data_IF_914187903206
#
_entry.id   IF_914187903206
#
_cell.length_a   1.000
_cell.length_b   1.000
_cell.length_c   1.000
_cell.angle_alpha   90.00
_cell.angle_beta   90.00
_cell.angle_gamma   90.00
#
_symmetry.space_group_name_H-M   'P 1'
#
loop_
_entity.id
_entity.type
_entity.pdbx_description
1 polymer ?
#
# COMPACT_ATOMS: atom_id res chain seq x y z
N UNK A 1 -29.72 22.63 -10.08
CA UNK A 1 -30.21 21.84 -8.99
C UNK A 1 -30.17 20.32 -10.04
N UNK A 2 -29.14 19.93 -10.06
CA UNK A 2 -28.74 18.31 -11.05
C UNK A 2 -27.54 17.55 -10.13
N UNK A 3 -28.20 16.87 -8.62
CA UNK A 3 -27.50 16.28 -8.18
C UNK A 3 -28.02 14.41 -8.35
N UNK A 4 -27.31 13.89 -8.55
CA UNK A 4 -27.32 12.26 -8.90
C UNK A 4 -27.86 11.95 -10.37
N UNK A 5 -26.92 10.96 -11.36
CA UNK A 5 -27.81 9.81 -12.17
C UNK A 5 -26.61 9.24 -11.87
N UNK A 6 -26.81 7.63 -11.70
CA UNK A 6 -26.22 6.75 -11.56
C UNK A 6 -25.52 6.78 -12.56
N UNK A 7 -23.82 6.38 -12.78
CA UNK A 7 -23.32 6.22 -13.98
C UNK A 7 -23.57 4.71 -13.94
N UNK A 8 -23.78 4.57 -15.63
CA UNK A 8 -23.74 2.94 -16.07
C UNK A 8 -22.42 2.61 -16.08
N UNK A 9 -22.63 1.04 -16.51
CA UNK A 9 -21.50 0.17 -16.26
C UNK A 9 -20.50 0.60 -17.89
N UNK A 10 -21.19 0.83 -18.79
CA UNK A 10 -20.59 1.12 -20.34
C UNK A 10 -19.88 2.66 -19.80
N UNK A 11 -19.86 3.59 -18.98
CA UNK A 11 -19.61 4.85 -18.32
C UNK A 11 -18.36 4.34 -17.89
N UNK A 12 -18.65 3.58 -16.64
CA UNK A 12 -17.41 3.33 -15.73
C UNK A 12 -16.23 2.48 -16.69
N UNK A 13 -16.69 1.76 -17.51
CA UNK A 13 -15.57 1.14 -18.92
C UNK A 13 -14.49 2.21 -19.44
N UNK A 14 -15.80 3.05 -19.77
CA UNK A 14 -14.80 4.12 -20.37
C UNK A 14 -13.93 5.01 -19.52
N UNK A 15 -14.01 5.54 -18.36
CA UNK A 15 -13.05 6.18 -17.47
C UNK A 15 -12.08 4.81 -16.83
N UNK A 16 -12.67 3.70 -17.38
CA UNK A 16 -11.11 2.55 -16.92
C UNK A 16 -10.21 2.75 -17.96
N UNK A 17 -10.39 2.98 -18.86
CA UNK A 17 -9.34 3.03 -19.94
C UNK A 17 -9.14 1.60 -20.99
N UNK A 18 -10.26 1.12 -20.48
CA UNK A 18 -10.17 -0.59 -21.14
C UNK A 18 -10.62 -0.55 -22.26
N UNK A 19 -10.12 0.06 -23.55
CA UNK A 19 -9.56 -0.17 -25.28
C UNK A 19 -9.44 -1.72 -25.05
N UNK A 20 -9.89 -2.92 -25.86
CA UNK A 20 -9.18 -3.97 -25.88
C UNK A 20 -8.06 -3.90 -26.67
N UNK A 21 -6.83 -4.78 -26.33
CA UNK A 21 -5.63 -4.30 -26.65
C UNK A 21 -5.32 -5.91 -27.60
N UNK A 22 -5.54 -6.05 -28.81
CA UNK A 22 -5.29 -6.82 -29.52
C UNK A 22 -3.85 -7.64 -29.40
N UNK A 23 -3.42 -9.09 -29.10
CA UNK A 23 -2.00 -9.48 -28.76
C UNK A 23 -1.80 -9.95 -30.18
N UNK A 24 -0.59 -8.51 -30.73
CA UNK A 24 0.60 -9.07 -31.59
C UNK A 24 1.83 -9.59 -30.61
N UNK A 25 2.12 -11.05 -30.70
CA UNK A 25 3.72 -11.62 -30.47
C UNK A 25 4.51 -11.31 -32.02
N UNK A 26 5.44 -10.10 -31.53
CA UNK A 26 6.68 -10.70 -32.34
C UNK A 26 7.31 -11.71 -31.96
N UNK A 27 7.99 -12.44 -32.67
CA UNK A 27 8.90 -13.42 -32.41
C UNK A 27 10.42 -12.73 -32.36
N UNK A 28 11.48 -12.65 -31.69
CA UNK A 28 12.50 -11.92 -31.69
C UNK A 28 13.31 -13.32 -32.48
N UNK A 29 14.54 -12.53 -33.23
CA UNK A 29 15.62 -13.02 -33.45
C UNK A 29 16.58 -13.56 -32.18
N UNK A 30 17.27 -15.08 -32.50
CA UNK A 30 18.41 -14.93 -31.63
C UNK A 30 19.56 -13.66 -32.41
N UNK A 31 20.08 -13.07 -31.09
CA UNK A 31 21.65 -12.88 -31.81
C UNK A 31 21.64 -13.00 -29.65
N UNK A 32 22.84 -13.69 -30.06
CA UNK A 32 24.29 -13.57 -28.66
C UNK A 32 24.91 -12.15 -28.85
N UNK A 33 25.50 -11.75 -27.61
CA UNK A 33 26.48 -11.24 -27.46
C UNK A 33 26.06 -11.02 -25.94
N UNK A 34 27.24 -11.40 -25.18
CA UNK A 34 27.87 -10.90 -23.99
C UNK A 34 27.80 -9.24 -23.46
N UNK A 35 26.37 -9.14 -23.02
CA UNK A 35 26.28 -7.43 -22.45
C UNK A 35 26.57 -7.47 -20.90
N UNK A 36 27.40 -7.68 -20.47
CA UNK A 36 27.65 -7.03 -18.49
C UNK A 36 25.83 -6.38 -18.34
N UNK A 37 25.62 -7.30 -17.82
CA UNK A 37 24.42 -6.79 -16.88
C UNK A 37 24.76 -5.53 -16.23
N UNK A 38 23.86 -4.65 -16.83
CA UNK A 38 23.95 -3.18 -16.05
C UNK A 38 23.22 -3.58 -14.32
N UNK A 39 23.92 -3.90 -13.23
CA UNK A 39 23.73 -3.69 -12.09
C UNK A 39 22.78 -3.14 -11.70
N UNK A 40 21.47 -3.29 -11.25
CA UNK A 40 20.26 -2.49 -10.69
C UNK A 40 20.52 -1.57 -10.05
N UNK A 41 20.38 -0.40 -9.88
CA UNK A 41 20.92 1.30 -9.07
C UNK A 41 20.08 0.68 -7.85
N UNK A 42 18.63 1.02 -7.89
CA UNK A 42 18.04 1.61 -6.76
C UNK A 42 16.92 0.19 -7.39
N UNK A 43 16.81 -0.54 -6.17
CA UNK A 43 15.16 -1.30 -6.31
C UNK A 43 14.24 -1.17 -5.42
N UNK A 44 12.70 -0.58 -5.27
CA UNK A 44 11.94 -0.68 -4.65
C UNK A 44 10.27 -1.29 -4.56
N UNK A 45 10.62 -2.03 -2.85
CA UNK A 45 9.84 -2.70 -3.12
C UNK A 45 8.54 -1.98 -2.56
N UNK A 46 7.14 -1.83 -2.83
CA UNK A 46 6.36 -1.25 -2.06
C UNK A 46 4.88 -1.81 -2.28
N UNK A 47 3.78 -1.29 -1.16
CA UNK A 47 2.99 -1.65 -0.84
C UNK A 47 1.80 -0.54 -0.63
N UNK A 48 0.52 -0.79 -1.68
CA UNK A 48 -0.29 0.83 -1.83
C UNK A 48 -1.58 0.21 -1.49
N UNK A 49 -2.79 0.64 -0.66
CA UNK A 49 -4.06 0.49 -1.02
C UNK A 49 -4.88 1.45 -1.75
N UNK A 50 -3.74 2.50 -0.86
CA UNK A 50 -4.92 4.12 -1.51
C UNK A 50 -3.88 5.17 -2.49
N UNK A 51 -2.86 4.64 -2.30
CA UNK A 51 -1.78 5.36 -3.49
C UNK A 51 -0.82 5.92 -2.80
N UNK A 52 -0.28 6.25 -1.19
CA UNK A 52 0.16 7.15 -0.64
C UNK A 52 1.66 6.57 -0.97
N UNK A 53 1.77 5.27 -0.02
CA UNK A 53 3.30 5.13 -0.45
C UNK A 53 3.74 4.86 -2.08
N UNK A 54 2.76 4.22 -2.86
CA UNK A 54 2.93 4.63 -4.58
C UNK A 54 3.72 5.56 -4.74
N UNK A 55 2.85 6.91 -4.51
CA UNK A 55 3.06 8.18 -4.61
C UNK A 55 5.03 8.01 -4.09
N UNK A 56 5.28 7.82 -3.16
CA UNK A 56 6.44 7.69 -2.39
C UNK A 56 7.30 7.32 -3.08
N UNK A 57 6.96 6.13 -3.60
CA UNK A 57 7.64 5.12 -3.88
C UNK A 57 8.19 5.46 -5.41
N UNK A 58 7.28 6.58 -6.38
CA UNK A 58 7.67 7.21 -8.14
C UNK A 58 8.41 7.92 -7.42
N UNK A 59 8.63 9.06 -6.49
CA UNK A 59 9.53 9.87 -5.90
C UNK A 59 11.23 9.71 -6.07
N UNK A 60 11.03 8.92 -5.00
CA UNK A 60 12.11 8.26 -4.21
C UNK A 60 13.02 7.16 -5.26
N UNK A 61 12.57 6.73 -6.39
CA UNK A 61 12.58 6.09 -7.38
C UNK A 61 13.91 6.43 -7.99
N UNK A 62 13.44 7.99 -8.48
CA UNK A 62 13.99 8.74 -9.51
C UNK A 62 13.50 7.99 -10.94
N UNK A 63 14.57 8.88 -11.60
CA UNK A 63 14.77 7.70 -13.29
C UNK A 63 15.88 6.87 -13.37
N UNK A 64 16.82 6.21 -12.58
CA UNK A 64 17.03 5.21 -12.72
C UNK A 64 16.63 3.93 -11.68
N UNK A 65 15.74 4.30 -11.20
CA UNK A 65 14.88 3.82 -10.17
C UNK A 65 14.14 2.31 -10.62
N UNK A 66 14.06 1.27 -10.06
CA UNK A 66 12.89 0.17 -10.30
C UNK A 66 11.85 0.05 -9.36
N UNK A 67 10.76 0.12 -9.69
CA UNK A 67 9.63 -0.43 -8.65
C UNK A 67 9.10 -1.79 -8.52
N UNK A 68 8.70 -2.76 -7.63
CA UNK A 68 7.97 -3.42 -8.02
C UNK A 68 7.12 -3.48 -6.63
N UNK A 69 5.74 -3.69 -7.26
CA UNK A 69 4.58 -4.22 -6.31
C UNK A 69 4.83 -5.12 -5.45
N UNK A 70 4.67 -5.25 -4.29
CA UNK A 70 4.89 -6.33 -3.20
C UNK A 70 3.34 -7.27 -3.24
N UNK A 71 2.20 -7.09 -3.66
CA UNK A 71 1.02 -7.32 -4.20
C UNK A 71 1.43 -8.02 -5.12
N UNK A 72 2.21 -7.78 -6.00
CA UNK A 72 2.26 -8.52 -7.35
C UNK A 72 3.43 -10.17 -7.16
N UNK A 73 4.36 -9.65 -6.03
CA UNK A 73 5.10 -10.79 -5.54
C UNK A 73 5.00 -11.94 -4.78
N UNK A 74 3.38 -12.18 -4.31
CA UNK A 74 3.03 -12.73 -3.12
C UNK A 74 3.16 -14.00 -3.62
N UNK A 75 2.94 -14.62 -4.54
CA UNK A 75 2.76 -15.61 -5.60
C UNK A 75 4.85 -16.50 -5.69
N UNK A 76 5.48 -15.64 -5.66
CA UNK A 76 6.71 -15.87 -5.81
C UNK A 76 7.23 -16.45 -4.50
N UNK A 77 7.52 -17.64 -4.50
CA UNK A 77 8.45 -18.58 -3.27
C UNK A 77 9.57 -18.27 -3.33
N UNK A 78 10.18 -17.89 -2.39
CA UNK A 78 11.86 -17.55 -2.34
C UNK A 78 12.10 -17.21 -2.77
N UNK A 79 12.05 -15.93 -3.72
CA UNK A 79 12.92 -15.14 -4.56
C UNK A 79 14.05 -14.37 -4.19
N UNK A 80 14.93 -14.17 -4.84
CA UNK A 80 16.64 -13.43 -4.48
C UNK A 80 16.16 -11.97 -5.36
N UNK A 81 16.50 -11.44 -4.71
CA UNK A 81 16.77 -10.03 -5.90
C UNK A 81 18.24 -9.54 -4.88
N UNK A 82 18.69 -8.88 -6.28
CA UNK A 82 19.75 -8.34 -6.38
C UNK A 82 20.26 -6.51 -7.01
N UNK A 83 20.49 -5.46 -6.19
CA UNK A 83 20.59 -4.36 -6.61
C UNK A 83 22.07 -3.40 -5.68
N UNK A 84 22.66 -2.14 -6.37
CA UNK A 84 22.97 -1.55 -5.35
C UNK A 84 22.40 -1.36 -4.32
N UNK A 85 21.39 -0.73 -3.92
CA UNK A 85 20.41 -0.51 -3.21
C UNK A 85 19.03 -0.94 -3.21
N UNK A 86 18.52 -1.29 -1.69
CA UNK A 86 17.22 -1.71 -1.60
C UNK A 86 16.24 -1.40 -0.51
N UNK A 87 15.36 -0.75 -1.17
CA UNK A 87 14.22 -0.12 -0.50
C UNK A 87 13.11 -0.40 0.11
N UNK A 88 12.33 -0.44 0.69
CA UNK A 88 10.94 -0.71 1.13
C UNK A 88 10.14 0.43 1.45
N UNK A 89 9.27 0.72 0.90
CA UNK A 89 8.17 1.91 0.95
C UNK A 89 6.60 1.38 1.35
N UNK A 90 5.86 1.46 2.72
CA UNK A 90 4.66 0.97 3.06
C UNK A 90 4.03 1.65 3.71
N UNK A 91 2.57 1.54 3.80
CA UNK A 91 1.77 2.14 5.15
C UNK A 91 2.23 1.31 6.14
N UNK A 92 2.49 2.27 7.44
CA UNK A 92 2.25 1.96 9.03
C UNK A 92 0.65 1.50 9.18
N UNK A 93 0.32 0.54 9.47
CA UNK A 93 -0.80 -0.38 9.82
C UNK A 93 -0.57 -0.80 11.88
N UNK A 94 -1.46 -0.24 12.54
CA UNK A 94 -1.54 -0.27 13.87
C UNK A 94 0.15 -0.75 14.71
N UNK A 95 1.06 0.66 13.72
CA UNK A 95 2.41 0.65 14.67
C UNK A 95 3.38 0.17 13.56
N UNK A 96 3.07 -0.83 12.52
CA UNK A 96 4.01 -2.35 12.19
C UNK A 96 3.55 -2.03 10.64
N UNK A 97 4.57 -2.93 9.69
CA UNK A 97 4.32 -2.96 8.62
C UNK A 97 3.53 -4.06 8.28
N UNK A 98 2.50 -3.44 7.16
CA UNK A 98 1.44 -4.65 7.01
C UNK A 98 1.61 -6.37 6.45
N UNK A 99 1.13 -7.38 7.30
CA UNK A 99 1.87 -8.42 7.06
C UNK A 99 1.93 -9.36 5.61
N UNK A 100 1.05 -8.52 4.59
CA UNK A 100 1.53 -9.12 3.17
C UNK A 100 3.16 -8.51 2.67
N UNK A 101 3.75 -7.39 3.19
CA UNK A 101 4.69 -6.77 3.83
C UNK A 101 5.92 -7.82 4.95
N UNK A 102 5.46 -8.12 6.04
CA UNK A 102 6.61 -8.67 6.97
C UNK A 102 6.65 -10.13 5.75
N UNK A 103 5.52 -10.87 5.55
CA UNK A 103 5.31 -11.75 4.91
C UNK A 103 6.30 -12.06 3.55
N UNK A 104 6.57 -11.24 2.83
CA UNK A 104 7.61 -10.79 1.97
C UNK A 104 8.68 -10.78 2.10
N UNK A 105 9.15 -9.80 2.97
CA UNK A 105 10.50 -9.77 4.13
C UNK A 105 10.83 -11.19 4.11
N UNK A 106 10.06 -11.94 4.49
CA UNK A 106 10.38 -12.96 5.65
C UNK A 106 10.60 -14.14 4.65
N UNK A 107 9.98 -14.62 3.30
CA UNK A 107 10.14 -15.31 2.74
C UNK A 107 11.00 -15.57 1.42
N UNK A 108 11.86 -13.94 1.04
CA UNK A 108 12.59 -13.78 0.26
C UNK A 108 14.12 -13.34 0.44
N UNK A 109 14.66 -13.06 -0.02
CA UNK A 109 16.85 -12.90 -0.05
C UNK A 109 16.78 -11.66 -0.72
N UNK A 110 17.49 -10.90 -0.09
CA UNK A 110 18.04 -9.56 -0.52
C UNK A 110 19.62 -9.48 -0.85
N UNK A 111 19.87 -8.98 -1.63
CA UNK A 111 21.13 -8.73 -1.61
C UNK A 111 21.56 -7.24 -1.92
N UNK A 112 21.78 -6.40 -1.58
CA UNK A 112 22.43 -4.88 -1.41
C UNK A 112 23.17 -4.19 -0.78
N UNK A 113 24.16 -3.63 -1.06
CA UNK A 113 25.42 -2.54 -0.51
C UNK A 113 24.31 -1.61 0.43
N UNK A 114 23.17 -1.13 0.69
CA UNK A 114 22.66 -0.18 1.50
C UNK A 114 20.86 -0.52 1.28
N UNK A 115 20.39 -0.19 2.36
CA UNK A 115 19.15 -1.04 2.75
C UNK A 115 18.44 0.46 2.98
N UNK A 116 17.30 0.64 2.79
CA UNK A 116 16.38 1.93 3.30
C UNK A 116 14.62 1.42 3.22
N UNK A 117 14.09 1.95 4.34
CA UNK A 117 12.94 1.72 4.48
C UNK A 117 11.98 3.23 4.43
N UNK A 118 10.72 3.49 3.84
CA UNK A 118 9.81 4.42 4.32
C UNK A 118 8.83 4.50 4.80
N UNK A 119 8.03 4.78 6.03
CA UNK A 119 7.07 4.49 6.46
C UNK A 119 6.14 4.98 6.33
N UNK A 120 4.84 5.23 5.23
CA UNK A 120 3.72 6.70 5.35
C UNK A 120 2.44 5.96 6.25
N UNK A 121 2.29 7.12 7.38
CA UNK A 121 0.92 7.18 8.11
C UNK A 121 0.59 7.97 8.10
N UNK A 122 -0.65 8.18 8.97
CA UNK A 122 -1.73 9.27 8.58
C UNK A 122 -1.29 10.40 10.73
N UNK A 123 -1.53 9.19 11.40
CA UNK A 123 -1.77 10.00 12.75
C UNK A 123 -0.35 9.31 13.74
N UNK A 124 -0.07 8.22 13.73
CA UNK A 124 1.46 7.66 14.48
C UNK A 124 1.92 6.94 13.89
N UNK A 125 3.02 6.94 13.65
CA UNK A 125 4.04 6.06 13.26
C UNK A 125 4.84 5.01 14.33
N UNK A 126 5.12 5.65 15.81
CA UNK A 126 5.80 4.91 17.07
C UNK A 126 6.63 4.03 16.76
N UNK A 127 6.16 2.42 16.96
CA UNK A 127 7.32 1.94 17.24
C UNK A 127 8.19 1.22 15.87
N UNK A 128 6.96 1.60 14.85
CA UNK A 128 7.96 1.22 13.27
C UNK A 128 9.14 1.27 12.77
N UNK A 129 9.85 2.08 13.42
CA UNK A 129 11.01 1.71 12.75
C UNK A 129 11.96 0.79 13.45
N UNK A 130 11.66 0.67 15.14
CA UNK A 130 12.58 -0.22 15.60
C UNK A 130 11.88 -1.72 15.28
N UNK A 131 10.84 -1.51 14.82
CA UNK A 131 9.99 -3.22 14.02
C UNK A 131 10.34 -3.02 12.65
N UNK A 132 10.89 -2.71 12.22
CA UNK A 132 11.24 -3.14 10.52
C UNK A 132 12.69 -2.97 10.82
N UNK A 133 13.90 -2.36 11.84
CA UNK A 133 15.14 -2.70 11.87
C UNK A 133 15.17 -4.05 12.52
N UNK A 134 14.33 -4.47 13.48
CA UNK A 134 14.61 -6.20 14.08
C UNK A 134 13.86 -6.70 13.16
N UNK A 135 12.67 -7.01 12.15
CA UNK A 135 12.46 -7.45 10.93
C UNK A 135 13.68 -7.75 10.16
N UNK A 136 14.24 -6.71 9.78
CA UNK A 136 15.26 -7.04 8.58
C UNK A 136 16.42 -7.93 9.48
N UNK A 137 16.89 -7.47 10.88
CA UNK A 137 18.30 -8.67 11.17
C UNK A 137 17.59 -9.58 11.31
N UNK A 138 16.03 -10.05 11.65
CA UNK A 138 15.83 -11.46 12.26
C UNK A 138 15.58 -12.16 10.66
N UNK A 139 15.59 -11.42 9.41
CA UNK A 139 15.80 -12.05 7.75
C UNK A 139 17.01 -11.77 7.82
N UNK A 140 18.63 -11.84 7.87
CA UNK A 140 20.06 -11.70 7.25
C UNK A 140 20.27 -10.61 6.66
N UNK A 141 19.53 -9.65 6.86
CA UNK A 141 19.94 -7.96 6.42
C UNK A 141 20.21 -7.06 7.35
N UNK A 142 20.42 -5.82 7.34
CA UNK A 142 20.36 -4.62 8.33
C UNK A 142 20.19 -3.61 7.41
N UNK A 143 19.47 -2.65 7.95
CA UNK A 143 19.00 -1.44 7.76
C UNK A 143 19.78 -0.08 7.83
N UNK A 144 20.29 0.67 6.66
CA UNK A 144 21.07 1.49 6.73
C UNK A 144 20.23 3.28 7.24
N UNK A 145 19.09 3.20 6.24
CA UNK A 145 18.22 4.22 6.54
C UNK A 145 16.32 4.00 6.77
N UNK A 146 15.94 4.14 8.07
CA UNK A 146 14.41 3.78 8.02
C UNK A 146 14.03 5.47 8.68
N UNK A 147 13.20 6.42 7.38
CA UNK A 147 12.52 7.16 8.15
C UNK A 147 10.60 7.15 7.81
N UNK A 148 9.58 7.69 8.01
CA UNK A 148 8.31 7.79 8.19
C UNK A 148 7.99 9.25 7.56
N UNK A 149 7.14 9.09 6.55
CA UNK A 149 6.39 10.47 5.96
C UNK A 149 4.94 10.53 6.86
N UNK A 150 4.49 11.81 7.66
CA UNK A 150 2.97 11.80 7.64
C UNK A 150 2.01 12.39 6.12
N UNK A 151 1.47 11.16 6.04
CA UNK A 151 0.55 11.71 5.04
C UNK A 151 -1.10 11.91 5.35
N UNK A 152 -2.10 12.15 3.90
CA UNK A 152 -3.41 11.75 4.85
C UNK A 152 -3.71 10.69 5.40
N UNK A 153 -4.42 10.13 6.65
CA UNK A 153 -5.25 9.21 6.85
C UNK A 153 -6.15 8.46 6.45
N UNK A 154 -6.34 7.14 6.44
CA UNK A 154 -7.40 6.19 4.76
C UNK A 154 -7.43 5.73 6.16
N UNK A 155 -7.64 5.68 7.72
CA UNK A 155 -8.65 4.51 8.31
C UNK A 155 -10.03 4.98 8.81
N UNK A 156 -10.75 5.41 7.83
CA UNK A 156 -12.30 5.42 7.60
C UNK A 156 -13.25 5.42 8.99
N UNK A 157 -12.78 3.79 9.85
CA UNK A 157 -13.48 4.29 11.18
C UNK A 157 -13.35 5.67 12.03
N UNK A 158 -11.98 5.94 11.79
CA UNK A 158 -11.18 6.75 13.12
C UNK A 158 -11.27 8.33 12.26
N UNK A 159 -10.78 8.63 11.18
CA UNK A 159 -10.67 9.81 10.37
C UNK A 159 -11.60 9.75 9.01
N UNK A 160 -12.13 11.18 9.14
CA UNK A 160 -12.64 11.64 8.25
C UNK A 160 -12.02 12.22 6.86
N UNK A 161 -12.10 11.63 5.86
CA UNK A 161 -11.32 11.48 4.42
C UNK A 161 -11.16 12.74 4.09
N UNK A 162 -12.58 13.68 4.52
CA UNK A 162 -12.78 15.21 3.58
C UNK A 162 -11.77 15.95 4.67
N UNK A 163 -12.03 15.79 6.03
CA UNK A 163 -11.02 16.83 6.95
C UNK A 163 -9.85 16.77 6.97
N UNK A 164 -8.74 15.10 6.60
CA UNK A 164 -7.76 14.16 6.36
C UNK A 164 -7.05 15.35 4.92
N UNK A 165 -7.99 15.35 4.21
CA UNK A 165 -7.59 15.96 2.85
C UNK A 165 -7.15 17.24 2.96
N UNK A 166 -8.04 18.18 3.56
CA UNK A 166 -8.01 19.83 4.18
C UNK A 166 -6.84 19.98 4.94
N UNK A 167 -5.92 19.04 5.71
CA UNK A 167 -5.42 19.47 6.62
C UNK A 167 -3.95 20.17 5.94
N UNK A 168 -3.90 21.31 6.87
CA UNK A 168 -2.53 21.89 6.32
C UNK A 168 -1.14 20.92 6.31
N UNK A 169 -1.40 19.92 7.00
CA UNK A 169 0.43 19.37 7.05
C UNK A 169 0.56 18.48 5.95
N UNK A 170 -0.82 18.48 5.05
CA UNK A 170 -0.27 17.53 3.79
C UNK A 170 0.38 18.27 2.21
N UNK A 171 0.28 20.02 3.02
CA UNK A 171 1.48 20.62 2.28
C UNK A 171 2.72 20.78 2.74
N UNK A 172 3.38 20.13 3.51
CA UNK A 172 4.57 19.74 3.66
C UNK A 172 4.99 18.31 3.28
N UNK A 173 4.24 17.61 2.25
CA UNK A 173 4.63 16.24 2.32
C UNK A 173 5.48 16.51 0.81
N UNK A 174 5.43 16.97 -0.11
CA UNK A 174 6.38 16.99 -1.26
C UNK A 174 8.25 17.24 -0.92
N UNK A 175 7.81 18.62 0.10
CA UNK A 175 9.89 18.72 1.29
C UNK A 175 9.85 17.14 2.04
N UNK A 176 9.40 16.83 2.12
CA UNK A 176 9.52 15.64 3.83
C UNK A 176 10.12 14.50 2.66
N UNK A 177 9.39 14.21 1.57
CA UNK A 177 9.92 13.37 0.42
C UNK A 177 11.29 13.52 -0.12
N UNK A 178 11.30 14.96 -0.44
CA UNK A 178 12.52 15.63 -1.06
C UNK A 178 13.72 15.48 0.04
N UNK A 179 13.18 15.57 1.40
CA UNK A 179 14.66 15.64 2.37
C UNK A 179 14.59 13.91 2.31
N UNK A 180 13.88 13.09 2.44
CA UNK A 180 14.06 11.57 2.20
C UNK A 180 14.90 10.96 1.09
N UNK A 181 14.57 11.73 0.19
CA UNK A 181 15.25 11.38 -1.41
C UNK A 181 16.64 11.34 -1.22
N UNK A 182 16.85 12.93 -0.68
CA UNK A 182 18.47 13.45 -0.78
C UNK A 182 18.93 12.60 0.43
N UNK A 183 18.98 12.23 1.61
CA UNK A 183 19.61 11.63 2.62
C UNK A 183 19.45 10.10 1.97
N UNK A 184 18.99 9.24 1.25
CA UNK A 184 18.79 8.25 0.57
C UNK A 184 20.07 8.70 -0.71
N UNK A 185 19.95 9.75 -1.34
CA UNK A 185 21.02 9.53 -2.50
C UNK A 185 22.51 9.93 -2.03
N UNK A 186 22.51 10.55 -0.66
CA UNK A 186 24.01 10.15 0.17
C UNK A 186 24.09 9.06 1.20
N UNK A 187 23.11 8.10 0.75
CA UNK A 187 23.70 7.06 1.66
C UNK A 187 23.77 7.42 3.10
N UNK A 188 23.18 8.30 3.67
CA UNK A 188 22.98 8.18 5.05
C UNK A 188 22.56 7.28 5.98
N UNK A 189 23.40 7.03 7.04
CA UNK A 189 23.19 5.74 8.22
C UNK A 189 22.55 6.64 9.46
N UNK A 190 20.82 6.73 8.91
CA UNK A 190 20.16 6.83 10.04
C UNK A 190 18.89 6.11 10.10
N UNK A 191 18.40 5.79 11.17
CA UNK A 191 17.10 4.86 11.46
C UNK A 191 16.58 5.87 12.68
N UNK A 192 15.19 6.25 12.31
CA UNK A 192 14.41 7.21 13.15
C UNK A 192 14.26 6.79 14.18
N UNK A 193 14.85 7.52 16.00
CA UNK A 193 14.57 7.04 16.45
C UNK A 193 13.52 6.68 17.51
N UNK A 194 12.87 5.75 18.30
CA UNK A 194 11.80 5.63 18.99
C UNK A 194 11.76 6.17 20.23
N UNK A 195 10.91 7.04 20.35
CA UNK A 195 11.03 7.64 21.81
C UNK A 195 9.90 6.40 23.29
N UNK A 196 10.47 7.02 24.48
CA UNK A 196 9.54 6.50 25.18
C UNK A 196 7.81 6.37 25.35
N UNK A 197 7.71 7.81 24.90
CA UNK A 197 6.07 8.29 24.47
C UNK A 197 5.61 7.06 23.44
N UNK A 198 6.51 7.10 22.10
CA UNK A 198 5.94 6.09 21.33
C UNK A 198 5.69 4.99 21.67
N UNK A 199 6.67 4.03 22.89
CA UNK A 199 6.27 2.90 23.35
C UNK A 199 4.83 2.80 23.76
N UNK A 200 5.06 4.03 24.80
CA UNK A 200 3.66 3.71 25.83
C UNK A 200 2.47 3.85 24.85
N UNK A 201 2.47 4.56 23.70
CA UNK A 201 1.31 4.97 22.78
C UNK A 201 0.84 3.39 22.22
N UNK A 202 2.10 3.19 21.77
CA UNK A 202 1.92 1.42 21.55
C UNK A 202 1.26 0.57 22.96
N UNK A 203 2.06 0.56 23.51
CA UNK A 203 1.40 -0.81 24.30
C UNK A 203 0.08 0.04 24.91
N UNK A 204 -0.19 1.24 25.21
CA UNK A 204 -1.63 1.47 25.64
C UNK A 204 -2.53 0.91 24.18
N UNK A 205 -2.60 1.56 23.02
CA UNK A 205 -3.04 0.57 22.05
C UNK A 205 -3.32 -0.91 21.35
N UNK A 206 -2.65 -1.67 21.94
CA UNK A 206 -2.68 -2.98 22.03
C UNK A 206 -3.61 -3.15 22.90
N UNK A 207 -2.74 -2.95 24.49
CA UNK A 207 -3.85 -3.34 25.61
C UNK A 207 -5.18 -2.86 25.27
N UNK A 208 -5.61 -2.01 24.96
CA UNK A 208 -6.89 -1.35 24.73
C UNK A 208 -8.05 -2.24 23.69
N UNK A 209 -6.80 -2.13 22.34
CA UNK A 209 -7.31 -3.03 21.64
C UNK A 209 -7.89 -4.60 21.49
N UNK A 210 -6.60 -5.35 22.02
CA UNK A 210 -6.49 -6.08 22.21
C UNK A 210 -5.81 -7.20 20.86
N UNK A 211 -5.67 -6.77 19.71
CA UNK A 211 -5.18 -6.62 18.56
C UNK A 211 -3.89 -8.16 18.17
N UNK A 212 -3.47 -8.46 17.86
CA UNK A 212 -2.21 -9.04 17.74
C UNK A 212 -1.10 -8.32 17.05
N UNK A 213 0.21 -8.55 17.76
CA UNK A 213 0.69 -7.66 17.96
C UNK A 213 2.18 -7.65 16.74
N UNK A 214 1.48 -8.72 16.38
CA UNK A 214 2.71 -9.24 14.81
C UNK A 214 1.60 -8.86 13.79
N UNK A 215 0.30 -9.41 13.18
CA UNK A 215 -0.50 -9.02 12.09
C UNK A 215 -1.83 -8.33 12.66
N UNK A 216 -1.77 -7.31 13.52
CA UNK A 216 -2.94 -6.34 14.09
C UNK A 216 -4.19 -6.39 13.15
N UNK A 217 -3.81 -6.19 11.48
CA UNK A 217 -4.87 -5.67 10.55
C UNK A 217 -4.90 -7.02 9.89
N UNK A 218 -5.00 -8.44 10.12
CA UNK A 218 -5.17 -9.17 9.23
C UNK A 218 -6.26 -10.10 9.79
N UNK A 219 -7.11 -10.02 8.57
CA UNK A 219 -8.38 -10.65 9.21
C UNK A 219 -9.19 -11.79 8.00
N UNK A 220 -10.60 -11.76 8.13
CA UNK A 220 -11.06 -12.09 6.95
C UNK A 220 -12.37 -11.39 6.32
N UNK A 221 -12.05 -10.96 4.87
CA UNK A 221 -12.87 -9.71 4.22
C UNK A 221 -14.64 -9.81 4.93
N UNK A 222 -14.86 -11.03 4.83
CA UNK A 222 -16.24 -11.13 5.07
C UNK A 222 -16.51 -10.73 6.64
N UNK A 223 -15.85 -10.21 7.20
CA UNK A 223 -16.14 -10.31 8.96
C UNK A 223 -15.93 -8.84 9.15
N UNK A 224 -14.95 -8.19 8.14
CA UNK A 224 -14.83 -6.33 8.15
C UNK A 224 -15.30 -5.85 6.68
N UNK A 225 -15.43 -6.27 5.95
CA UNK A 225 -16.40 -5.64 4.56
C UNK A 225 -18.02 -5.86 4.19
N UNK A 226 -18.57 -4.93 3.84
CA UNK A 226 -19.82 -5.88 3.43
C UNK A 226 -20.35 -4.59 2.36
N UNK A 227 -21.05 -5.08 1.04
CA UNK A 227 -21.46 -4.86 0.29
C UNK A 227 -22.55 -4.49 0.42
N UNK A 228 -23.68 -3.59 0.05
CA UNK A 228 -25.00 -2.61 0.18
C UNK A 228 -25.48 -3.06 -1.35
N UNK A 229 -26.35 -2.85 -1.46
CA UNK A 229 -27.94 -2.93 -2.75
C UNK A 229 -27.35 -1.96 -3.83
N UNK A 230 -26.69 -1.31 -3.52
CA UNK A 230 -25.90 -0.08 -4.17
C UNK A 230 -24.83 -0.85 -5.09
N UNK A 231 -24.81 -1.74 -4.71
CA UNK A 231 -23.76 -2.91 -5.67
C UNK A 231 -24.05 -2.94 -7.11
N UNK A 232 -22.98 -2.24 -8.33
CA UNK A 232 -23.45 -2.59 -9.58
C UNK A 232 -22.50 -3.79 -10.38
N UNK A 233 -21.91 -4.48 -9.46
CA UNK A 233 -21.10 -5.76 -9.85
C UNK A 233 -19.86 -5.12 -11.20
N UNK A 234 -19.39 -4.11 -10.61
CA UNK A 234 -18.63 -3.17 -11.40
C UNK A 234 -17.06 -3.59 -11.65
N UNK A 235 -16.74 -4.69 -10.49
CA UNK A 235 -15.47 -5.66 -10.67
C UNK A 235 -13.96 -4.74 -10.03
N UNK A 236 -14.44 -3.86 -9.79
CA UNK A 236 -13.27 -2.23 -9.36
C UNK A 236 -12.56 -2.97 -7.73
N UNK A 237 -13.22 -3.48 -6.60
CA UNK A 237 -13.03 -4.41 -5.38
C UNK A 237 -12.18 -5.35 -5.89
N UNK A 238 -12.03 -6.02 -7.36
CA UNK A 238 -11.76 -7.03 -7.51
C UNK A 238 -10.21 -7.05 -7.99
N UNK A 239 -10.19 -5.80 -8.59
CA UNK A 239 -8.86 -4.87 -9.05
C UNK A 239 -8.12 -4.06 -8.23
N UNK A 240 -8.69 -3.84 -7.38
CA UNK A 240 -7.66 -3.35 -6.44
C UNK A 240 -7.14 -3.86 -5.15
N UNK A 241 -7.86 -5.22 -5.14
CA UNK A 241 -7.11 -5.46 -3.53
C UNK A 241 -6.02 -6.54 -3.56
N UNK A 242 -5.03 -6.03 -2.79
CA UNK A 242 -4.27 -6.40 -2.83
C UNK A 242 -3.87 -8.29 -2.41
N UNK A 243 -5.09 -8.45 -1.92
CA UNK A 243 -5.26 -9.88 -1.64
C UNK A 243 -5.98 -10.78 -2.53
N UNK A 244 -6.32 -10.05 -3.33
CA UNK A 244 -7.92 -10.73 -4.39
C UNK A 244 -9.07 -11.01 -3.73
N UNK A 245 -9.49 -10.94 -2.47
CA UNK A 245 -10.28 -10.55 -1.62
C UNK A 245 -11.50 -10.89 -1.70
N UNK A 246 -11.92 -10.51 -3.72
CA UNK A 246 -13.24 -10.17 -4.03
C UNK A 246 -13.57 -10.86 -5.56
N UNK A 247 -14.72 -11.54 -5.32
CA UNK A 247 -15.56 -11.48 -6.61
C UNK A 247 -16.61 -11.26 -7.29
N UNK A 248 -16.93 -11.42 -8.18
CA UNK A 248 -18.48 -10.96 -8.43
C UNK A 248 -18.83 -11.82 -9.39
N UNK A 249 -19.90 -12.40 -8.07
CA UNK A 249 -21.21 -13.21 -8.22
C UNK A 249 -22.37 -12.33 -8.37
N UNK A 250 -23.08 -13.13 -9.43
CA UNK A 250 -24.38 -13.18 -10.25
C UNK A 250 -24.87 -10.68 -9.77
N UNK A 251 -23.93 -10.79 -10.59
CA UNK A 251 -23.53 -9.05 -10.86
C UNK A 251 -23.49 -8.39 -9.26
N UNK A 252 -23.14 -8.68 -8.27
CA UNK A 252 -22.41 -8.28 -7.26
C UNK A 252 -21.25 -9.08 -6.74
N UNK A 253 -20.84 -7.77 -5.63
CA UNK A 253 -19.27 -8.27 -5.30
C UNK A 253 -19.43 -8.84 -4.01
N UNK A 254 -18.81 -9.83 -3.84
CA UNK A 254 -18.63 -10.77 -2.49
C UNK A 254 -17.55 -10.91 -2.18
N UNK A 255 -17.15 -10.71 -0.38
CA UNK A 255 -16.05 -10.51 -0.01
C UNK A 255 -15.39 -11.93 0.25
N UNK A 256 -14.30 -12.36 0.66
CA UNK A 256 -14.25 -13.81 0.53
C UNK A 256 -12.84 -13.62 0.58
N UNK A 257 -11.87 -14.47 2.08
CA UNK A 257 -10.68 -14.53 1.71
C UNK A 257 -9.89 -13.97 2.68
N UNK A 258 -8.43 -13.79 3.03
CA UNK A 258 -7.48 -12.86 3.84
C UNK A 258 -7.77 -11.38 3.76
N UNK A 259 -8.04 -10.91 4.50
CA UNK A 259 -7.40 -9.22 4.43
C UNK A 259 -7.04 -8.47 5.35
N UNK A 260 -6.00 -7.40 4.87
CA UNK A 260 -4.91 -6.76 5.65
C UNK A 260 -5.73 -5.23 6.35
N UNK A 261 -7.35 -5.37 6.58
CA UNK A 261 -7.97 -4.06 6.20
C UNK A 261 -7.66 -3.05 5.89
N UNK A 262 -6.93 -3.01 4.42
CA UNK A 262 -6.41 -1.66 4.58
C UNK A 262 -7.30 -0.62 3.65
N UNK A 263 -8.60 -1.02 3.27
CA UNK A 263 -9.78 -0.31 2.87
C UNK A 263 -9.41 0.60 1.13
N UNK A 264 -8.52 -0.49 0.72
CA UNK A 264 -9.01 -0.07 -0.83
C UNK A 264 -10.01 -0.54 -1.62
N UNK A 265 -10.44 -1.20 -1.25
CA UNK A 265 -12.49 -1.54 -2.09
C UNK A 265 -12.52 -0.28 -1.28
N UNK A 266 -13.13 -0.30 -0.32
CA UNK A 266 -13.96 0.74 0.30
C UNK A 266 -14.04 2.17 -0.04
N UNK A 267 -12.38 2.85 -0.55
CA UNK A 267 -11.79 3.95 -0.55
C UNK A 267 -11.98 4.22 -2.47
N UNK A 268 -11.90 2.94 -3.28
CA UNK A 268 -11.83 3.23 -4.62
C UNK A 268 -13.49 2.41 -5.13
N UNK A 269 -14.54 1.93 -4.30
CA UNK A 269 -15.58 2.07 -5.16
C UNK A 269 -16.63 2.76 -5.51
N UNK A 270 -16.77 2.99 -6.95
CA UNK A 270 -17.17 3.87 -7.93
C UNK A 270 -18.94 4.15 -7.22
N UNK A 271 -19.63 3.41 -6.64
CA UNK A 271 -20.78 3.43 -5.90
C UNK A 271 -20.84 3.80 -4.24
N UNK A 272 -19.81 3.90 -4.14
CA UNK A 272 -19.75 3.67 -2.72
C UNK A 272 -20.43 2.62 -1.62
N UNK A 273 -21.07 1.79 -2.65
CA UNK A 273 -21.51 0.53 -2.21
C UNK A 273 -20.66 -0.46 -1.07
N UNK A 274 -19.43 0.02 -0.65
CA UNK A 274 -18.45 -1.16 0.12
C UNK A 274 -18.42 -0.28 1.68
N UNK A 275 -18.64 -0.74 2.31
CA UNK A 275 -18.70 -0.31 3.77
C UNK A 275 -17.67 -1.04 4.62
N UNK A 276 -16.95 -0.46 5.99
CA UNK A 276 -16.55 -1.92 6.95
C UNK A 276 -17.72 -1.93 8.12
N UNK A 277 -17.48 -2.90 8.41
CA UNK A 277 -18.51 -3.53 9.96
C UNK A 277 -18.05 -2.95 10.90
N UNK A 278 -18.75 -2.29 11.59
CA UNK A 278 -18.63 -1.20 12.66
C UNK A 278 -18.40 -2.87 13.89
N UNK A 279 -17.31 -3.00 14.29
CA UNK A 279 -16.86 -3.61 15.25
C UNK A 279 -15.90 -2.88 16.61
N UNK A 280 -16.17 -2.96 18.04
CA UNK A 280 -16.40 -2.98 19.27
C UNK A 280 -14.76 -3.13 19.62
N UNK A 281 -13.72 -2.24 19.99
CA UNK A 281 -14.18 -0.69 20.05
C UNK A 281 -14.07 0.68 18.92
N UNK A 282 -13.69 0.56 17.76
CA UNK A 282 -14.19 0.18 16.61
C UNK A 282 -14.82 1.46 16.33
N UNK A 283 -15.22 2.87 16.54
CA UNK A 283 -16.34 3.54 15.96
C UNK A 283 -16.81 3.54 14.43
N UNK A 284 -18.42 3.56 14.05
CA UNK A 284 -18.77 4.25 13.12
C UNK A 284 -17.71 4.79 12.02
N UNK A 285 -18.09 5.03 11.05
CA UNK A 285 -17.43 5.78 10.08
C UNK A 285 -18.17 6.71 10.06
N UNK A 286 -17.70 8.42 10.31
CA UNK A 286 -18.19 9.49 10.75
C UNK A 286 -18.14 10.12 9.07
N UNK A 287 -18.38 9.41 8.07
CA UNK A 287 -18.89 10.20 6.45
C UNK A 287 -18.17 9.32 5.55
N UNK A 288 -19.75 8.27 5.43
CA UNK A 288 -19.46 7.16 4.31
C UNK A 288 -18.88 7.64 3.05
N UNK A 289 -19.32 8.75 2.80
CA UNK A 289 -19.61 9.61 1.41
C UNK A 289 -18.08 10.20 1.57
N UNK A 290 -17.38 10.74 2.25
CA UNK A 290 -15.90 10.60 1.89
C UNK A 290 -15.25 9.83 1.66
N UNK A 291 -14.21 9.46 0.71
CA UNK A 291 -13.00 8.98 0.15
C UNK A 291 -11.38 9.30 -0.19
N UNK A 292 -11.18 8.31 -0.29
CA UNK A 292 -9.46 9.02 -0.72
C UNK A 292 -8.63 8.02 -1.43
N UNK A 293 -8.48 8.61 -2.30
CA UNK A 293 -6.99 7.99 -3.04
C UNK A 293 -6.29 9.01 -3.32
N UNK A 294 -4.87 9.22 -3.20
CA UNK A 294 -4.28 10.17 -3.59
C UNK A 294 -3.73 10.71 -4.68
N UNK A 295 -3.89 11.85 -4.82
CA UNK A 295 -4.17 12.62 -6.06
C UNK A 295 -3.74 12.57 -7.37
N UNK A 296 -1.96 12.04 -6.75
CA UNK A 296 -0.68 11.71 -7.89
C UNK A 296 -0.90 11.04 -8.20
N UNK A 297 -2.28 9.81 -7.84
CA UNK A 297 -2.33 8.02 -8.65
C UNK A 297 -3.32 7.92 -9.15
N UNK A 298 -3.86 7.55 -10.19
CA UNK A 298 -4.76 6.81 -10.74
C UNK A 298 -5.29 5.61 -10.45
N UNK A 299 -6.66 5.45 -10.81
CA UNK A 299 -6.86 4.14 -10.81
C UNK A 299 -6.48 2.71 -11.00
N UNK A 300 -6.36 3.35 -12.33
CA UNK A 300 -5.35 2.20 -13.09
C UNK A 300 -3.96 2.16 -12.49
N UNK A 301 -3.37 3.14 -11.74
CA UNK A 301 -2.26 2.54 -11.26
C UNK A 301 -2.23 1.83 -10.18
N UNK A 302 -3.47 1.83 -10.13
CA UNK A 302 -3.42 1.12 -7.77
C UNK A 302 -3.90 0.16 -8.73
N UNK A 303 -4.81 -0.45 -9.68
CA UNK A 303 -4.92 -2.05 -10.25
C UNK A 303 -4.05 -2.52 -10.54
N UNK A 304 -3.12 -1.41 -11.60
CA UNK A 304 -1.71 -2.27 -12.08
C UNK A 304 -0.58 -2.89 -10.78
N UNK A 305 -0.62 -2.07 -9.67
CA UNK A 305 0.36 -2.22 -8.63
C UNK A 305 -0.29 -3.53 -7.68
N UNK A 306 -1.71 -3.67 -7.73
CA UNK A 306 -2.61 -4.79 -7.00
C UNK A 306 -2.44 -6.08 -7.93
N UNK A 307 -2.33 -6.03 -9.87
CA UNK A 307 -2.82 -6.99 -10.04
C UNK A 307 -1.70 -8.24 -10.06
N UNK A 308 -2.62 -9.56 -9.38
CA UNK A 308 -1.46 -10.85 -8.81
C UNK A 308 -1.74 -11.36 -10.45
N UNK A 309 -1.79 -10.97 -11.10
CA UNK A 309 -1.91 -12.00 -12.51
C UNK A 309 -0.68 -12.05 -13.16
#
# INVERSE_FOLDING_TARGET
MEINRPINRRKALKVLGLGMLATCVPTLPAFGNTRKEKKIKRLIFYFSATGNSLYVSRQIAGEEGTLLSISQEIHNENPVYEAEEIGFVCPVYCFIPPAIVQDFIARSTFKADYFFTVGTFGAHSTIFPEFVDNLAKENGFQMNYINTIQMVDTYLPYFDAEREKADPKNQLIPGKIAAVLAAIDKRENYILPVTEMDRMICEGYYRSSGRDRKRPTVTRSEKIVFSTDACVGCGVCTSVCPHGSWKVVDGHSVAEGECENCLACVHNCPQKAISIIPTPPEPEEPNRNARYRNPNVSLADLIKANSQI
#
